data_IF_672737230167
#
_entry.id   IF_672737230167
#
_cell.length_a   1.000
_cell.length_b   1.000
_cell.length_c   1.000
_cell.angle_alpha   90.00
_cell.angle_beta   90.00
_cell.angle_gamma   90.00
#
_symmetry.space_group_name_H-M   'P 1'
#
loop_
_entity.id
_entity.type
_entity.pdbx_description
1 polymer ?
#
# COMPACT_ATOMS: atom_id res chain seq x y z
N UNK A 1 -23.63 -18.36 -6.70
CA UNK A 1 -24.13 -19.56 -7.32
C UNK A 1 -24.27 -20.64 -6.15
N UNK A 2 -23.38 -21.21 -5.61
CA UNK A 2 -23.90 -21.83 -4.26
C UNK A 2 -24.42 -22.02 -2.93
N UNK A 3 -24.46 -20.72 -2.49
CA UNK A 3 -25.44 -20.09 -1.43
C UNK A 3 -26.72 -19.59 -2.32
N UNK A 4 -26.92 -19.08 -3.35
CA UNK A 4 -27.88 -18.77 -3.95
C UNK A 4 -28.63 -20.14 -4.06
N UNK A 5 -28.28 -21.05 -4.65
CA UNK A 5 -28.81 -22.29 -5.02
C UNK A 5 -29.99 -23.07 -3.69
N UNK A 6 -29.41 -22.38 -2.40
CA UNK A 6 -30.00 -23.08 -1.14
C UNK A 6 -31.07 -22.18 -0.95
N UNK A 7 -31.33 -20.95 -1.49
CA UNK A 7 -32.25 -19.97 -1.32
C UNK A 7 -33.83 -20.55 -1.89
N UNK A 8 -33.60 -21.63 -2.12
CA UNK A 8 -35.30 -22.35 -2.95
C UNK A 8 -36.17 -22.25 -1.64
N UNK A 9 -36.00 -22.33 -0.67
CA UNK A 9 -36.95 -22.96 0.51
C UNK A 9 -37.89 -21.40 0.82
N UNK A 10 -38.93 -21.31 1.03
CA UNK A 10 -40.37 -20.27 0.90
C UNK A 10 -39.72 -19.16 2.68
N UNK A 11 -38.91 -19.58 2.95
CA UNK A 11 -38.60 -18.90 4.68
C UNK A 11 -36.82 -18.39 4.45
N UNK A 12 -36.19 -18.71 3.35
CA UNK A 12 -34.87 -18.70 3.62
C UNK A 12 -34.65 -17.61 3.37
N UNK A 13 -33.58 -17.11 4.71
CA UNK A 13 -33.16 -15.40 4.86
C UNK A 13 -31.60 -15.82 4.42
N UNK A 14 -31.14 -14.74 3.17
CA UNK A 14 -29.50 -14.23 3.02
C UNK A 14 -28.87 -13.71 4.03
N UNK A 15 -28.28 -13.89 4.95
CA UNK A 15 -27.16 -12.73 5.86
C UNK A 15 -25.84 -12.53 5.37
N UNK A 16 -25.80 -11.73 4.86
CA UNK A 16 -24.62 -11.08 4.55
C UNK A 16 -23.82 -10.16 5.38
N UNK A 17 -22.54 -10.48 5.53
CA UNK A 17 -21.60 -9.50 6.69
C UNK A 17 -20.57 -9.48 5.70
N UNK A 18 -20.09 -8.08 5.70
CA UNK A 18 -18.53 -7.76 4.97
C UNK A 18 -18.31 -6.31 4.90
N UNK A 19 -17.15 -5.65 5.09
CA UNK A 19 -16.91 -4.76 4.67
C UNK A 19 -17.09 -4.00 3.12
N UNK A 20 -17.01 -3.02 2.76
CA UNK A 20 -17.70 -2.45 2.03
C UNK A 20 -16.19 -2.22 0.97
N UNK A 21 -15.60 -2.87 0.81
CA UNK A 21 -13.72 -2.64 -0.21
C UNK A 21 -14.46 -2.39 -1.61
N UNK A 22 -15.05 -3.27 -2.53
CA UNK A 22 -14.93 -2.89 -3.92
C UNK A 22 -16.41 -2.42 -3.81
N UNK A 23 -16.18 -1.19 -5.20
CA UNK A 23 -17.47 -0.64 -5.72
C UNK A 23 -18.32 -1.18 -6.67
N UNK A 24 -17.81 -2.61 -6.87
CA UNK A 24 -18.34 -3.99 -7.53
C UNK A 24 -18.55 -5.25 -7.15
N UNK A 25 -19.35 -5.86 -7.77
CA UNK A 25 -19.26 -7.07 -7.28
C UNK A 25 -20.61 -8.02 -6.45
N UNK A 26 -21.01 -9.10 -5.68
CA UNK A 26 -22.26 -9.25 -5.24
C UNK A 26 -22.64 -8.66 -4.42
N UNK A 27 -21.96 -8.74 -3.17
CA UNK A 27 -22.11 -7.48 -1.88
C UNK A 27 -22.03 -6.16 -1.78
N UNK A 28 -21.62 -5.46 -3.14
CA UNK A 28 -21.87 -4.02 -3.79
C UNK A 28 -23.51 -4.39 -4.85
N UNK A 29 -23.91 -5.21 -5.18
CA UNK A 29 -24.91 -5.11 -6.01
C UNK A 29 -25.92 -5.66 -5.34
N UNK A 30 -26.15 -6.69 -3.72
CA UNK A 30 -26.96 -6.80 -2.99
C UNK A 30 -27.14 -4.93 -1.73
N UNK A 31 -25.98 -4.72 -1.22
CA UNK A 31 -26.27 -2.93 -1.33
C UNK A 31 -26.86 -1.82 -1.63
N UNK A 32 -27.21 -2.50 -2.70
CA UNK A 32 -27.91 -1.50 -3.44
C UNK A 32 -29.34 -2.10 -4.15
N UNK A 33 -29.44 -3.36 -4.07
CA UNK A 33 -30.78 -3.74 -4.14
C UNK A 33 -31.94 -3.78 -3.03
N UNK A 34 -33.39 -3.08 -3.69
CA UNK A 34 -34.10 -2.79 -2.68
C UNK A 34 -34.62 -4.25 -2.08
N UNK A 35 -34.09 -4.91 -2.27
CA UNK A 35 -34.74 -6.76 -1.64
C UNK A 35 -33.88 -6.65 -0.07
N UNK A 36 -32.49 -6.04 -0.52
CA UNK A 36 -31.67 -6.55 0.58
C UNK A 36 -32.16 -4.82 1.79
N UNK A 37 -32.48 -5.97 3.08
CA UNK A 37 -31.98 -4.59 4.32
C UNK A 37 -30.52 -4.41 4.90
N UNK A 38 -30.17 -3.33 4.34
CA UNK A 38 -28.54 -2.79 4.58
C UNK A 38 -28.71 -1.95 6.06
N UNK A 39 -27.70 -2.97 6.67
CA UNK A 39 -27.75 -2.28 7.72
C UNK A 39 -26.09 -1.74 7.73
N UNK A 40 -25.98 -0.59 7.71
CA UNK A 40 -24.49 -0.08 7.96
C UNK A 40 -23.59 0.35 9.43
N UNK A 41 -22.93 -0.64 9.82
CA UNK A 41 -22.06 0.14 11.07
C UNK A 41 -20.78 0.38 10.33
N UNK A 42 -20.62 2.12 11.38
CA UNK A 42 -19.62 2.40 10.87
C UNK A 42 -18.52 2.53 12.45
N UNK A 43 -17.52 3.41 12.20
CA UNK A 43 -16.83 3.48 13.57
C UNK A 43 -17.45 4.43 14.33
N UNK A 44 -17.17 5.56 14.08
CA UNK A 44 -18.62 6.75 14.39
C UNK A 44 -19.64 6.31 15.53
N UNK A 45 -20.39 5.14 14.72
CA UNK A 45 -21.37 4.70 15.38
C UNK A 45 -20.91 3.88 16.53
N UNK A 46 -19.59 3.64 16.77
CA UNK A 46 -19.36 2.48 17.94
C UNK A 46 -19.78 3.25 19.27
N UNK A 47 -20.28 2.72 20.10
CA UNK A 47 -20.91 3.31 21.45
C UNK A 47 -19.29 3.94 21.91
N UNK A 48 -18.21 3.12 22.24
CA UNK A 48 -17.19 3.47 22.61
C UNK A 48 -16.50 4.75 21.68
N UNK A 49 -16.88 4.94 20.93
CA UNK A 49 -16.59 6.57 19.78
C UNK A 49 -17.45 7.20 20.57
N UNK A 50 -18.79 7.04 20.26
CA UNK A 50 -19.73 8.38 21.07
C UNK A 50 -19.98 8.86 21.80
N UNK A 51 -19.36 7.76 22.98
CA UNK A 51 -19.03 8.28 24.29
C UNK A 51 -17.90 8.71 25.20
N UNK A 52 -17.13 8.73 23.47
CA UNK A 52 -15.26 9.12 24.32
C UNK A 52 -14.87 8.46 25.06
N UNK A 53 -15.28 6.76 25.71
CA UNK A 53 -14.77 6.46 26.95
C UNK A 53 -14.56 4.74 25.91
N UNK A 54 -14.26 3.96 26.50
CA UNK A 54 -13.66 2.68 26.15
C UNK A 54 -15.28 1.97 27.31
N UNK A 55 -16.46 1.69 26.91
CA UNK A 55 -17.67 1.29 27.79
C UNK A 55 -17.07 -0.38 27.42
N UNK A 56 -17.24 -1.11 25.93
CA UNK A 56 -16.89 -2.70 25.27
C UNK A 56 -15.31 -2.75 25.12
N UNK A 57 -14.41 -2.95 25.89
CA UNK A 57 -12.98 -3.54 25.72
C UNK A 57 -12.64 -4.04 24.23
N UNK A 58 -13.30 -4.80 23.43
CA UNK A 58 -13.44 -4.92 22.41
C UNK A 58 -13.47 -4.24 20.89
N UNK A 59 -14.21 -3.53 21.51
CA UNK A 59 -14.51 -2.59 20.41
C UNK A 59 -13.86 -1.44 20.02
N UNK A 60 -13.46 -0.68 18.77
CA UNK A 60 -13.07 0.70 18.60
C UNK A 60 -13.14 1.83 19.79
N UNK A 61 -11.88 2.24 19.80
CA UNK A 61 -11.61 3.14 20.45
C UNK A 61 -11.74 4.72 19.39
N UNK A 62 -11.98 5.98 20.18
CA UNK A 62 -12.45 7.39 19.95
C UNK A 62 -10.85 7.73 19.30
N UNK A 63 -10.16 7.34 20.15
CA UNK A 63 -8.27 7.14 19.77
C UNK A 63 -8.05 6.59 18.64
N UNK A 64 -8.11 5.04 17.87
CA UNK A 64 -8.04 4.44 17.19
C UNK A 64 -8.42 5.65 15.60
N UNK A 65 -9.88 6.00 16.08
CA UNK A 65 -10.49 6.87 14.89
C UNK A 65 -9.84 7.96 14.28
N UNK A 66 -9.39 8.65 15.25
CA UNK A 66 -8.71 9.92 15.28
C UNK A 66 -7.51 9.91 14.86
N UNK A 67 -6.01 8.62 15.10
CA UNK A 67 -5.68 8.66 14.65
C UNK A 67 -5.40 8.02 13.27
N UNK A 68 -6.37 7.22 12.69
CA UNK A 68 -6.68 6.24 11.08
C UNK A 68 -6.88 8.31 9.98
N UNK A 69 -7.55 8.82 11.32
CA UNK A 69 -8.21 9.77 10.29
C UNK A 69 -6.70 10.95 9.91
N UNK A 70 -6.22 11.43 11.27
CA UNK A 70 -4.53 11.64 10.77
C UNK A 70 -3.74 11.42 9.61
N UNK A 71 -3.65 9.43 10.19
CA UNK A 71 -2.75 9.08 9.13
C UNK A 71 -3.19 8.75 7.91
N UNK A 72 -4.23 8.64 7.60
CA UNK A 72 -4.92 8.26 6.43
C UNK A 72 -5.86 8.91 5.38
N UNK A 73 -6.33 10.54 6.41
CA UNK A 73 -7.01 11.64 5.62
C UNK A 73 -8.58 11.03 5.39
N UNK A 74 -9.51 11.50 5.41
CA UNK A 74 -10.81 11.47 6.02
C UNK A 74 -11.33 10.76 4.27
N UNK A 75 -10.85 11.42 3.17
CA UNK A 75 -11.15 11.26 1.83
C UNK A 75 -10.23 10.20 1.07
N UNK A 76 -9.76 9.12 1.92
CA UNK A 76 -8.58 8.15 1.57
C UNK A 76 -10.02 6.80 1.22
N UNK A 77 -9.37 5.95 0.34
CA UNK A 77 -10.40 4.59 0.20
C UNK A 77 -9.81 4.35 1.22
N UNK A 78 -8.98 4.02 1.41
CA UNK A 78 -8.62 3.13 3.13
C UNK A 78 -10.16 3.77 3.90
N UNK A 79 -9.65 4.47 4.69
CA UNK A 79 -10.92 5.37 5.73
C UNK A 79 -12.22 5.24 5.53
N UNK A 80 -12.68 5.55 3.95
CA UNK A 80 -14.34 5.70 3.66
C UNK A 80 -14.26 3.68 3.99
N UNK A 81 -13.69 2.65 3.66
CA UNK A 81 -14.31 1.45 3.61
C UNK A 81 -13.44 0.90 5.23
N UNK A 82 -12.48 1.05 6.01
CA UNK A 82 -12.51 0.70 7.07
C UNK A 82 -12.72 1.46 8.19
N UNK A 83 -13.21 2.90 7.95
CA UNK A 83 -13.46 3.56 9.48
C UNK A 83 -14.74 4.19 9.00
N UNK A 84 -15.61 4.12 8.02
CA UNK A 84 -16.80 5.14 7.67
C UNK A 84 -17.90 3.89 7.05
N UNK A 85 -16.78 2.80 6.70
CA UNK A 85 -17.89 1.64 6.40
C UNK A 85 -19.20 1.77 5.19
N UNK A 86 -18.41 2.77 4.10
CA UNK A 86 -18.73 3.32 2.75
C UNK A 86 -17.72 2.50 2.03
N UNK A 87 -18.31 2.16 0.74
CA UNK A 87 -17.81 2.05 -0.84
C UNK A 87 -16.50 3.22 -1.11
N UNK A 88 -15.66 2.55 -1.26
CA UNK A 88 -14.59 3.64 -1.62
C UNK A 88 -15.12 4.83 -2.87
N UNK A 89 -14.75 5.63 -2.85
CA UNK A 89 -15.01 6.59 -4.29
C UNK A 89 -13.93 6.38 -4.88
N UNK A 90 -14.72 6.01 -6.22
CA UNK A 90 -13.59 5.05 -7.13
C UNK A 90 -12.95 6.37 -8.06
N UNK A 91 -11.64 6.43 -7.92
CA UNK A 91 -11.30 7.75 -9.24
C UNK A 91 -11.04 7.18 -10.21
N UNK A 92 -11.66 7.32 -11.49
CA UNK A 92 -11.21 6.72 -12.84
C UNK A 92 -9.99 6.68 -12.94
N UNK A 93 -9.05 7.12 -12.48
CA UNK A 93 -7.73 7.38 -12.81
C UNK A 93 -6.97 6.46 -11.15
N UNK A 94 -7.36 6.07 -10.29
CA UNK A 94 -6.48 5.17 -9.66
C UNK A 94 -6.06 4.22 -10.03
N UNK A 95 -4.38 4.01 -9.72
CA UNK A 95 -3.79 2.93 -10.35
C UNK A 95 -4.25 1.61 -9.73
N UNK A 96 -4.32 1.63 -8.24
CA UNK A 96 -4.23 0.24 -8.18
C UNK A 96 -5.30 -0.01 -6.91
N UNK A 97 -6.15 -0.69 -7.76
CA UNK A 97 -7.96 -1.23 -6.87
C UNK A 97 -7.22 -1.17 -5.31
N UNK A 98 -8.18 -0.46 -4.19
CA UNK A 98 -7.64 -0.58 -2.76
C UNK A 98 -8.05 -2.56 -2.82
N UNK A 99 -8.94 -3.31 -3.43
CA UNK A 99 -9.33 -4.48 -3.00
C UNK A 99 -8.15 -5.43 -3.43
N UNK A 100 -7.66 -4.83 -4.33
CA UNK A 100 -6.27 -6.02 -4.39
C UNK A 100 -5.26 -5.94 -3.68
N UNK A 101 -5.01 -4.58 -2.95
CA UNK A 101 -4.14 -4.22 -1.77
C UNK A 101 -4.41 -5.06 -0.64
N UNK A 102 -5.80 -4.91 -0.01
CA UNK A 102 -6.30 -5.74 0.80
C UNK A 102 -6.39 -7.20 0.57
N UNK A 103 -6.42 -7.58 -0.48
CA UNK A 103 -6.09 -8.82 -0.23
C UNK A 103 -4.66 -9.51 -0.61
N UNK A 104 -3.99 -8.86 -0.98
CA UNK A 104 -2.65 -8.56 -0.71
C UNK A 104 -1.74 -8.83 0.64
N UNK A 105 -2.64 -8.43 1.21
CA UNK A 105 -2.55 -8.68 2.76
C UNK A 105 -2.84 -9.69 3.27
N UNK A 106 -3.89 -10.13 3.26
CA UNK A 106 -4.39 -11.60 3.49
C UNK A 106 -3.90 -12.95 2.67
N UNK A 107 -3.06 -12.41 2.12
CA UNK A 107 -2.20 -13.64 1.48
C UNK A 107 -1.37 -14.39 2.22
N UNK A 108 -1.19 -15.80 2.46
CA UNK A 108 0.09 -16.22 3.09
C UNK A 108 1.39 -15.57 3.40
N UNK A 109 1.78 -14.89 4.02
CA UNK A 109 3.13 -14.44 3.98
C UNK A 109 3.87 -16.02 3.30
N UNK A 110 4.31 -16.68 2.01
CA UNK A 110 5.05 -17.12 1.41
C UNK A 110 6.57 -17.51 2.62
N UNK A 111 6.65 -18.25 3.55
CA UNK A 111 7.39 -18.95 3.97
C UNK A 111 8.27 -19.84 3.37
N UNK A 112 8.72 -19.47 1.97
CA UNK A 112 9.90 -20.15 1.21
C UNK A 112 10.78 -19.41 1.35
N UNK A 113 12.46 -20.04 1.81
CA UNK A 113 13.75 -19.68 1.90
C UNK A 113 13.69 -18.80 0.86
N UNK A 114 14.04 -17.69 1.01
CA UNK A 114 14.24 -16.95 -0.22
C UNK A 114 15.82 -16.76 -0.39
N UNK A 115 16.76 -16.77 -1.30
CA UNK A 115 18.16 -16.89 -1.51
C UNK A 115 18.07 -15.57 -1.09
N UNK A 116 19.58 -14.88 -0.63
CA UNK A 116 19.69 -13.81 -0.34
C UNK A 116 20.24 -13.11 -1.22
N UNK A 117 20.42 -13.06 -2.40
CA UNK A 117 20.60 -12.59 -3.60
C UNK A 117 18.74 -12.17 -4.37
N UNK A 118 17.78 -12.72 -3.90
CA UNK A 118 16.65 -12.28 -4.07
C UNK A 118 16.08 -10.81 -3.39
N UNK A 119 16.96 -11.10 -2.22
CA UNK A 119 16.47 -10.13 -1.42
C UNK A 119 16.97 -8.79 -2.09
N UNK A 120 16.03 -7.44 -2.02
CA UNK A 120 16.12 -6.33 -2.75
C UNK A 120 15.50 -4.77 -1.62
N UNK A 121 16.49 -3.95 -1.13
CA UNK A 121 16.15 -2.85 -0.43
C UNK A 121 15.53 -2.12 -1.32
N UNK A 122 14.67 -0.74 -1.12
CA UNK A 122 14.30 0.47 -1.77
C UNK A 122 14.23 1.23 -0.70
N UNK A 123 15.03 2.58 -0.65
CA UNK A 123 15.09 3.58 -0.08
C UNK A 123 14.96 4.89 -0.41
N UNK A 124 13.55 5.50 0.04
CA UNK A 124 13.32 6.68 -0.53
C UNK A 124 14.15 8.11 0.40
N UNK A 125 14.78 8.74 0.71
CA UNK A 125 15.53 9.67 1.10
C UNK A 125 14.93 11.18 0.96
N UNK A 126 14.01 11.24 2.20
CA UNK A 126 13.55 13.16 2.30
C UNK A 126 15.27 13.09 2.58
N UNK A 127 14.72 14.63 1.37
CA UNK A 127 15.60 15.76 1.38
C UNK A 127 15.55 16.98 2.73
N UNK A 128 14.66 17.40 2.94
CA UNK A 128 14.55 18.18 4.09
C UNK A 128 12.85 18.22 4.57
N UNK A 129 12.40 18.61 5.56
CA UNK A 129 11.22 18.95 5.97
C UNK A 129 10.51 18.15 7.20
N UNK A 130 9.61 18.03 6.90
CA UNK A 130 8.79 16.72 7.59
C UNK A 130 8.23 15.33 6.95
N UNK A 131 9.07 15.24 6.04
CA UNK A 131 8.73 14.10 5.38
C UNK A 131 9.87 13.19 6.06
N UNK A 132 9.44 11.88 6.14
CA UNK A 132 9.89 10.48 6.23
C UNK A 132 10.82 9.56 5.44
N UNK A 133 12.21 9.43 5.80
CA UNK A 133 12.91 8.29 5.29
C UNK A 133 12.44 7.23 4.99
N UNK A 134 11.90 6.13 4.35
CA UNK A 134 11.53 5.61 4.02
C UNK A 134 13.01 4.00 3.38
N UNK A 135 13.03 2.91 4.46
CA UNK A 135 13.89 1.91 3.71
C UNK A 135 12.41 0.16 3.32
N UNK A 136 12.86 0.04 2.72
CA UNK A 136 11.50 -1.39 2.10
C UNK A 136 12.21 -2.00 2.00
N UNK A 137 12.17 -3.15 2.49
CA UNK A 137 12.78 -4.63 2.06
C UNK A 137 11.63 -5.56 1.55
N UNK A 138 12.15 -6.09 0.11
CA UNK A 138 11.46 -7.33 -0.47
C UNK A 138 12.21 -8.18 -0.28
N UNK A 139 11.62 -9.52 -0.29
CA UNK A 139 11.88 -10.47 -0.18
C UNK A 139 11.34 -11.89 -1.72
N UNK A 140 12.04 -11.51 -2.44
CA UNK A 140 10.75 -12.29 -4.04
C UNK A 140 9.79 -11.34 -4.04
N UNK A 141 8.42 -12.41 -4.61
CA UNK A 141 7.04 -11.01 -4.13
C UNK A 141 6.81 -10.64 -2.73
N UNK A 142 7.21 -11.02 -1.79
CA UNK A 142 6.97 -10.75 -0.31
C UNK A 142 7.69 -9.22 -0.10
N UNK A 143 6.60 -8.07 0.77
CA UNK A 143 7.10 -7.26 1.06
C UNK A 143 7.13 -7.84 2.51
N UNK A 144 8.72 -7.66 2.96
CA UNK A 144 8.77 -7.90 4.84
C UNK A 144 8.57 -6.92 5.66
N UNK A 145 9.33 -5.76 5.79
CA UNK A 145 9.67 -4.60 6.76
C UNK A 145 9.75 -3.26 5.91
N UNK A 146 9.40 -2.51 6.71
CA UNK A 146 9.44 -1.36 6.42
C UNK A 146 9.88 0.02 7.60
N UNK A 147 11.26 0.08 7.52
CA UNK A 147 11.55 1.24 8.26
C UNK A 147 11.36 2.86 8.23
N UNK A 148 10.33 3.28 8.88
CA UNK A 148 10.22 4.94 8.71
C UNK A 148 11.28 5.69 9.60
N UNK A 149 11.91 6.73 9.39
CA UNK A 149 12.92 7.61 10.03
C UNK A 149 12.57 9.12 9.67
N UNK A 150 12.10 9.99 10.86
CA UNK A 150 11.95 11.03 10.50
C UNK A 150 12.87 11.92 11.12
N UNK A 151 13.45 13.07 9.97
CA UNK A 151 13.92 14.26 10.33
C UNK A 151 15.84 13.51 10.58
N UNK A 152 16.54 12.72 10.15
CA UNK A 152 17.49 11.83 9.97
C UNK A 152 18.30 13.14 9.32
N UNK A 153 19.77 13.76 9.93
CA UNK A 153 20.30 14.00 8.75
C UNK A 153 20.98 13.08 8.13
N UNK A 154 21.85 13.43 7.18
CA UNK A 154 22.30 12.09 5.88
C UNK A 154 23.55 11.47 6.42
N UNK A 155 24.25 11.61 7.66
CA UNK A 155 24.73 10.79 8.00
C UNK A 155 24.09 9.65 8.94
N UNK A 156 23.33 10.08 9.78
CA UNK A 156 22.53 9.36 10.68
C UNK A 156 21.46 8.21 9.84
N UNK A 157 21.03 9.31 8.73
CA UNK A 157 20.17 8.29 7.56
C UNK A 157 21.69 7.03 6.86
N UNK A 158 22.60 7.38 6.08
CA UNK A 158 23.51 6.54 5.76
C UNK A 158 23.93 5.30 7.30
N UNK A 159 23.99 5.94 7.65
CA UNK A 159 24.60 4.89 9.54
C UNK A 159 23.14 4.03 9.22
N UNK A 160 21.64 4.09 9.81
CA UNK A 160 20.48 3.20 9.81
C UNK A 160 20.24 2.40 8.63
N UNK A 161 20.87 3.09 7.32
CA UNK A 161 20.48 2.13 6.08
C UNK A 161 21.49 1.30 6.49
N UNK A 162 22.81 1.16 6.84
CA UNK A 162 24.01 -0.22 7.19
C UNK A 162 23.30 -0.90 7.82
N UNK A 163 22.65 -0.53 8.80
CA UNK A 163 21.61 -1.29 10.12
C UNK A 163 21.19 -2.00 9.39
N UNK A 164 20.15 -1.75 8.65
CA UNK A 164 19.03 -2.36 8.26
C UNK A 164 19.28 -3.44 7.14
N UNK A 165 20.26 -2.98 6.07
CA UNK A 165 20.98 -3.76 5.03
C UNK A 165 21.31 -5.19 5.77
N UNK A 166 22.70 -4.53 6.90
CA UNK A 166 23.23 -5.45 7.22
C UNK A 166 22.78 -6.75 8.03
N UNK A 167 21.38 -6.29 8.73
CA UNK A 167 20.65 -7.22 9.55
C UNK A 167 19.62 -8.12 8.46
N UNK A 168 18.86 -7.14 7.88
CA UNK A 168 18.51 -8.03 6.34
C UNK A 168 19.51 -8.63 5.51
N UNK A 169 20.65 -8.59 5.42
CA UNK A 169 21.92 -9.29 4.62
C UNK A 169 21.54 -9.32 3.32
N UNK A 170 21.57 -8.20 2.90
CA UNK A 170 21.13 -7.80 1.62
C UNK A 170 22.23 -7.08 1.02
N UNK A 171 22.76 -7.97 -0.14
CA UNK A 171 23.83 -7.81 -1.13
C UNK A 171 23.45 -6.43 -1.31
N UNK A 172 24.51 -5.47 -1.05
CA UNK A 172 24.73 -3.85 -1.38
C UNK A 172 24.26 -3.73 -3.03
N UNK A 173 24.63 -4.52 -4.13
CA UNK A 173 24.39 -4.70 -5.00
C UNK A 173 22.66 -4.62 -5.73
N UNK A 174 21.89 -5.14 -4.29
CA UNK A 174 20.42 -4.85 -4.39
C UNK A 174 19.48 -3.92 -3.73
N UNK A 175 20.36 -2.85 -2.86
CA UNK A 175 20.13 -1.97 -2.67
C UNK A 175 20.10 -0.57 -3.52
N UNK A 176 18.59 -0.07 -3.83
CA UNK A 176 17.82 0.57 -4.87
C UNK A 176 17.54 2.25 -4.17
N UNK A 177 17.92 3.30 -4.76
CA UNK A 177 17.92 4.33 -3.78
C UNK A 177 17.35 5.99 -4.79
N UNK A 178 16.73 6.16 -4.64
CA UNK A 178 16.03 7.38 -5.29
C UNK A 178 17.38 8.81 -5.71
N UNK A 179 18.06 8.87 -6.67
CA UNK A 179 18.84 9.86 -6.67
C UNK A 179 17.99 11.36 -6.77
N UNK A 180 16.96 11.64 -6.90
CA UNK A 180 16.36 12.71 -6.57
C UNK A 180 16.52 12.92 -4.76
N UNK A 181 15.73 12.08 -4.03
CA UNK A 181 15.79 12.32 -3.03
C UNK A 181 17.25 12.27 -1.86
N UNK A 182 18.38 11.70 -2.49
CA UNK A 182 19.71 10.98 -1.90
C UNK A 182 20.71 12.31 -1.39
N UNK A 183 20.76 13.44 -2.78
CA UNK A 183 21.75 14.67 -2.37
C UNK A 183 23.14 13.92 -2.39
N UNK A 184 24.10 14.59 -2.69
CA UNK A 184 25.40 13.90 -3.25
C UNK A 184 26.24 13.11 -2.20
N UNK A 185 26.31 13.93 -0.84
CA UNK A 185 26.58 13.55 0.10
C UNK A 185 26.63 12.42 0.78
N UNK A 186 25.00 11.64 0.70
CA UNK A 186 24.59 10.38 0.79
C UNK A 186 25.90 9.30 -0.03
N UNK A 187 25.41 9.20 -1.13
CA UNK A 187 26.21 8.68 -2.01
C UNK A 187 27.54 8.47 -1.49
N UNK A 188 28.44 9.69 -1.69
CA UNK A 188 29.62 9.94 -1.62
C UNK A 188 30.01 9.42 0.14
N UNK A 189 29.58 9.28 1.09
CA UNK A 189 29.34 8.99 2.41
C UNK A 189 29.59 6.60 2.14
N UNK A 190 28.13 7.05 1.20
CA UNK A 190 28.21 5.05 1.33
C UNK A 190 29.12 4.25 0.90
N UNK A 191 29.93 5.20 -0.57
CA UNK A 191 31.07 4.86 -1.06
C UNK A 191 32.54 4.77 -0.31
N UNK A 192 32.34 5.66 0.15
CA UNK A 192 33.95 5.74 1.28
C UNK A 192 33.23 4.49 2.42
N UNK A 193 32.43 3.82 2.69
CA UNK A 193 32.35 2.85 3.61
C UNK A 193 32.70 1.30 2.50
N UNK A 194 32.07 1.75 1.17
CA UNK A 194 32.40 0.38 0.54
C UNK A 194 31.45 -0.29 0.14
N UNK A 195 29.97 0.61 0.26
CA UNK A 195 28.66 0.15 0.65
C UNK A 195 27.75 0.89 -0.76
N UNK A 196 28.34 0.28 -2.10
CA UNK A 196 27.42 0.96 -3.43
C UNK A 196 25.69 0.67 -3.47
N UNK A 197 25.66 1.58 -3.81
CA UNK A 197 23.92 1.31 -3.78
C UNK A 197 23.59 2.02 -5.83
N UNK A 198 22.33 1.36 -6.00
CA UNK A 198 21.82 1.71 -6.83
C UNK A 198 21.46 3.00 -6.99
N UNK A 199 21.96 4.05 -7.64
CA UNK A 199 21.23 5.23 -7.73
C UNK A 199 19.96 5.32 -9.00
N UNK A 200 18.72 5.19 -8.62
CA UNK A 200 17.66 5.26 -9.83
C UNK A 200 16.99 6.52 -9.61
N UNK A 201 17.07 6.92 -10.46
CA UNK A 201 16.46 8.36 -11.35
C UNK A 201 15.01 8.24 -11.85
N UNK A 202 13.61 8.13 -10.91
CA UNK A 202 12.88 8.12 -11.43
C UNK A 202 12.11 8.92 -12.51
N UNK A 203 12.81 9.85 -12.50
CA UNK A 203 12.11 10.97 -14.06
C UNK A 203 12.75 10.46 -15.18
N UNK A 204 13.53 9.22 -15.10
CA UNK A 204 14.23 9.22 -16.43
C UNK A 204 13.53 8.85 -17.47
N UNK A 205 13.24 8.38 -18.81
CA UNK A 205 12.75 7.42 -19.97
C UNK A 205 12.76 6.31 -19.37
N UNK A 206 11.46 5.41 -19.22
CA UNK A 206 11.48 4.13 -18.97
C UNK A 206 12.35 3.07 -20.28
N UNK A 207 12.52 2.16 -19.75
CA UNK A 207 13.16 1.04 -21.09
C UNK A 207 11.85 1.07 -21.90
N UNK A 208 10.31 0.37 -21.06
CA UNK A 208 9.76 0.49 -22.50
C UNK A 208 9.33 1.93 -22.68
N UNK A 209 9.68 2.45 -23.30
CA UNK A 209 9.81 4.14 -23.97
C UNK A 209 8.81 4.04 -24.86
N UNK A 210 8.36 2.88 -25.27
CA UNK A 210 7.00 2.99 -25.74
C UNK A 210 5.64 3.22 -25.08
N UNK A 211 5.53 2.41 -23.98
CA UNK A 211 4.54 2.45 -23.61
C UNK A 211 4.82 3.52 -21.95
N UNK A 212 5.40 3.26 -21.78
CA UNK A 212 5.97 4.18 -20.25
C UNK A 212 6.43 5.83 -20.69
N UNK A 213 6.06 6.68 -19.73
CA UNK A 213 6.52 8.15 -20.08
C UNK A 213 8.23 7.95 -19.27
N UNK A 214 8.04 7.17 -17.97
CA UNK A 214 9.31 7.27 -17.26
C UNK A 214 9.39 6.18 -16.37
N UNK A 215 10.44 6.16 -15.98
CA UNK A 215 10.67 4.84 -14.52
C UNK A 215 10.19 4.93 -13.55
N UNK A 216 9.42 5.80 -13.40
CA UNK A 216 8.03 5.83 -12.16
C UNK A 216 7.25 5.27 -12.47
N UNK A 217 6.48 5.24 -14.12
CA UNK A 217 5.42 4.49 -14.45
C UNK A 217 5.48 3.24 -14.52
N UNK A 218 6.71 3.28 -15.00
CA UNK A 218 6.97 1.73 -15.69
C UNK A 218 6.79 1.02 -14.17
N UNK A 219 7.63 1.03 -12.93
CA UNK A 219 7.48 0.56 -11.62
C UNK A 219 6.42 0.73 -10.89
N UNK A 220 5.88 1.40 -10.72
CA UNK A 220 4.39 1.63 -10.45
C UNK A 220 3.32 0.35 -11.44
N UNK A 221 3.42 0.53 -12.49
CA UNK A 221 2.70 -0.26 -13.56
C UNK A 221 3.24 -2.41 -12.74
N UNK A 222 4.48 -2.34 -12.79
CA UNK A 222 4.63 -3.33 -12.46
C UNK A 222 4.76 -3.86 -11.32
N UNK A 223 4.18 -2.91 -10.07
CA UNK A 223 3.92 -3.51 -8.60
C UNK A 223 2.27 -3.39 -8.68
N UNK A 224 1.72 -2.60 -10.06
CA UNK A 224 0.09 -3.37 -10.10
C UNK A 224 -0.47 -4.40 -10.39
N UNK A 225 0.55 -4.49 -11.57
CA UNK A 225 0.51 -6.01 -12.23
C UNK A 225 0.60 -7.13 -11.03
N UNK A 226 2.04 -7.21 -10.02
CA UNK A 226 2.08 -8.31 -9.19
C UNK A 226 1.05 -8.30 -7.90
N UNK A 227 0.19 -7.08 -7.51
CA UNK A 227 -0.59 -7.15 -6.67
C UNK A 227 -2.01 -7.62 -7.28
N UNK A 228 -2.02 -7.80 -8.64
CA UNK A 228 -3.43 -8.29 -9.27
C UNK A 228 -3.41 -9.98 -8.58
N UNK A 229 -4.62 -9.70 -7.87
CA UNK A 229 -5.38 -11.19 -7.12
C UNK A 229 -4.88 -12.96 -8.23
N UNK A 230 -4.72 -12.68 -9.74
CA UNK A 230 -4.70 -13.69 -10.58
C UNK A 230 -3.36 -13.77 -10.94
N UNK A 231 -2.61 -12.48 -10.39
CA UNK A 231 -0.91 -12.72 -10.80
C UNK A 231 -0.48 -14.11 -10.88
N UNK A 232 0.33 -14.46 -11.49
CA UNK A 232 1.16 -15.45 -11.68
C UNK A 232 2.24 -16.25 -10.44
N UNK A 233 2.51 -14.97 -9.87
CA UNK A 233 3.87 -14.95 -9.02
C UNK A 233 2.78 -13.37 -7.79
N UNK A 234 2.35 -13.66 -6.77
CA UNK A 234 1.33 -12.41 -6.06
C UNK A 234 2.17 -12.01 -5.11
N UNK A 235 2.06 -10.84 -5.29
CA UNK A 235 3.02 -9.81 -4.31
C UNK A 235 2.37 -9.89 -2.98
N UNK A 236 3.05 -10.05 -1.87
CA UNK A 236 1.85 -9.66 0.07
C UNK A 236 2.56 -8.85 0.07
N UNK A 237 1.78 -7.74 1.09
CA UNK A 237 1.74 -7.20 1.81
C UNK A 237 1.80 -7.05 3.30
N UNK A 238 2.70 -6.50 4.27
CA UNK A 238 2.60 -7.03 5.50
C UNK A 238 1.53 -6.76 6.11
N UNK A 239 0.95 -7.04 7.00
CA UNK A 239 -1.06 -6.52 7.89
C UNK A 239 -1.09 -5.30 8.25
N UNK A 240 0.62 -4.53 8.72
CA UNK A 240 0.73 -3.62 9.40
C UNK A 240 1.14 -2.50 8.69
N UNK A 241 0.38 -2.57 7.54
CA UNK A 241 1.43 -1.05 6.65
C UNK A 241 0.12 -0.28 6.22
N UNK A 242 -0.87 0.34 6.74
CA UNK A 242 -1.79 0.62 6.47
C UNK A 242 -1.58 2.04 6.01
N UNK A 243 -0.63 2.72 5.99
CA UNK A 243 0.14 3.68 5.46
C UNK A 243 0.42 3.59 3.77
N UNK A 244 1.49 2.54 4.00
CA UNK A 244 1.65 1.92 2.51
C UNK A 244 0.23 1.84 1.91
N UNK A 245 -0.39 1.25 2.01
CA UNK A 245 -1.99 0.87 1.54
C UNK A 245 -2.51 2.60 0.98
N UNK A 246 -2.59 2.99 1.91
CA UNK A 246 -3.35 4.26 1.60
C UNK A 246 -2.51 5.12 0.69
N UNK A 247 -1.47 5.03 0.47
CA UNK A 247 -0.39 5.99 -0.41
C UNK A 247 -0.19 5.28 -1.36
N UNK A 248 -0.51 3.99 -1.64
CA UNK A 248 -0.77 2.62 -2.68
C UNK A 248 -2.00 3.60 -3.85
N UNK A 249 -2.92 3.49 -3.07
CA UNK A 249 -4.61 3.86 -2.81
C UNK A 249 -4.95 4.38 -3.58
N UNK A 250 -4.26 6.14 -3.16
CA UNK A 250 -4.50 7.46 -3.82
C UNK A 250 -3.40 7.55 -5.26
N UNK A 251 -2.76 6.45 -5.58
CA UNK A 251 -1.64 6.80 -7.05
C UNK A 251 -2.49 7.08 -8.10
N UNK A 252 -3.09 7.63 -8.56
CA UNK A 252 -3.22 7.99 -9.84
C UNK A 252 -2.34 8.19 -11.23
N UNK A 253 -3.01 7.74 -12.83
CA UNK A 253 -1.86 7.64 -13.68
C UNK A 253 -3.30 7.96 -14.71
N UNK A 254 -2.51 8.38 -15.80
CA UNK A 254 -3.25 9.04 -17.05
C UNK A 254 -2.13 8.59 -18.00
N UNK A 255 -3.21 9.06 -19.47
CA UNK A 255 -2.50 9.09 -20.80
C UNK A 255 -1.87 10.26 -21.23
N UNK A 256 -0.78 10.59 -21.48
CA UNK A 256 -0.24 11.58 -22.05
C UNK A 256 -0.72 11.91 -23.97
N UNK A 257 -0.69 12.81 -24.09
CA UNK A 257 -0.78 13.04 -25.33
C UNK A 257 -0.28 12.27 -26.52
N UNK A 258 1.07 11.94 -26.11
CA UNK A 258 1.68 10.98 -26.86
C UNK A 258 1.44 9.15 -26.45
N UNK A 259 0.53 9.30 -26.33
CA UNK A 259 0.31 7.74 -25.89
C UNK A 259 0.31 6.60 -24.83
N UNK A 260 1.18 8.07 -24.18
CA UNK A 260 1.94 7.17 -22.90
C UNK A 260 1.56 6.78 -21.39
N UNK A 261 1.82 6.20 -20.56
CA UNK A 261 1.17 6.16 -19.38
C UNK A 261 2.41 6.83 -18.26
N UNK A 262 2.01 7.50 -17.73
CA UNK A 262 2.42 8.67 -16.53
C UNK A 262 1.78 8.04 -15.50
N UNK A 263 2.41 8.42 -14.64
CA UNK A 263 1.71 8.31 -13.14
C UNK A 263 2.10 9.55 -12.62
N UNK A 264 0.98 10.15 -11.52
CA UNK A 264 1.51 11.57 -10.96
C UNK A 264 2.23 11.54 -10.13
N UNK A 265 2.83 13.03 -10.03
CA UNK A 265 4.14 12.93 -9.08
C UNK A 265 2.87 13.46 -7.30
N UNK A 266 3.45 12.92 -6.57
CA UNK A 266 3.35 13.62 -5.36
C UNK A 266 3.61 14.66 -4.78
#
# INVERSE_FOLDING_TARGET
EVAEGQMAGSFARWLAIGNPIAPSGPFYDAVKNPEWKTIRISCPDCPNVKVRKIIYPKLVTSQWVEDRRKDWGEQSPLYQTKVLGQFPTTSEHGLIPIDWLLAAQERPASNVAVHPDERRVGVDVARSGSDATVFLLREGPAVRNTEEHHNPNTMETVGKLILFVDKCKVPWKNVFADVIGIGAGFVDRLKEQNRGVRAVNFGSSAYDSKKYANIRAECYWKVREALKPDAVVPMTLPARCGRLINELATIEWHVTSAGKIIVELK
#
